data_IF_262462725791
#
_entry.id   IF_262462725791
#
_cell.length_a   1.000
_cell.length_b   1.000
_cell.length_c   1.000
_cell.angle_alpha   90.00
_cell.angle_beta   90.00
_cell.angle_gamma   90.00
#
_symmetry.space_group_name_H-M   'P 1'
#
loop_
_entity.id
_entity.type
_entity.pdbx_description
1 polymer ?
#
# COMPACT_ATOMS: atom_id res chain seq x y z
N UNK A 1 -7.42 72.89 14.88
CA UNK A 1 -6.84 71.71 13.41
C UNK A 1 -6.49 70.14 14.60
N UNK A 2 -7.82 69.51 14.98
CA UNK A 2 -7.10 68.40 15.41
C UNK A 2 -7.00 67.38 14.03
N UNK A 3 -5.84 66.83 13.91
CA UNK A 3 -5.63 65.49 13.43
C UNK A 3 -5.72 64.19 14.65
N UNK A 4 -6.83 63.37 14.25
CA UNK A 4 -7.39 62.28 14.55
C UNK A 4 -6.66 61.23 13.70
N UNK A 5 -5.77 60.17 14.53
CA UNK A 5 -4.79 59.01 14.11
C UNK A 5 -5.72 57.94 14.15
N UNK A 6 -6.44 56.97 13.20
CA UNK A 6 -6.53 55.52 13.48
C UNK A 6 -5.39 54.77 13.70
N UNK A 7 -6.00 53.99 14.61
CA UNK A 7 -5.04 52.60 14.75
C UNK A 7 -5.71 51.92 13.73
N UNK A 8 -4.89 51.25 13.17
CA UNK A 8 -5.20 50.18 12.01
C UNK A 8 -4.61 48.43 13.41
N UNK A 9 -5.71 48.00 13.89
CA UNK A 9 -5.10 46.82 14.54
C UNK A 9 -4.97 45.98 13.18
N UNK A 10 -3.87 45.17 13.09
CA UNK A 10 -3.65 44.00 12.53
C UNK A 10 -3.83 43.02 12.90
N UNK A 11 -4.71 42.25 13.56
CA UNK A 11 -5.20 40.96 13.34
C UNK A 11 -4.38 39.63 12.58
N UNK A 12 -3.21 39.23 13.10
CA UNK A 12 -2.48 38.06 12.21
C UNK A 12 -3.08 36.92 13.18
N UNK A 13 -3.65 36.44 12.65
CA UNK A 13 -4.39 35.25 12.68
C UNK A 13 -2.87 34.20 12.65
N UNK A 14 -2.96 33.54 13.61
CA UNK A 14 -1.93 32.48 13.90
C UNK A 14 -2.08 31.51 13.72
N UNK A 15 -2.11 30.73 12.31
CA UNK A 15 -1.98 29.61 12.45
C UNK A 15 -1.61 28.65 12.62
N UNK A 16 -1.85 28.03 13.69
CA UNK A 16 -1.61 27.13 14.39
C UNK A 16 -1.32 25.63 13.71
N UNK A 17 -0.18 25.25 12.82
CA UNK A 17 -0.01 24.08 12.53
C UNK A 17 -0.37 22.59 13.23
N UNK A 18 -1.80 22.33 12.89
CA UNK A 18 -1.95 21.41 13.54
C UNK A 18 -1.03 20.06 13.44
N UNK A 19 -0.36 20.11 14.57
CA UNK A 19 0.37 18.91 14.72
C UNK A 19 0.19 17.44 14.91
N UNK A 20 0.42 16.89 13.62
CA UNK A 20 -0.99 15.29 13.78
C UNK A 20 -0.77 15.01 15.35
N UNK A 21 -1.64 14.06 15.36
CA UNK A 21 -1.90 13.42 16.80
C UNK A 21 -0.64 12.34 16.55
N UNK A 22 0.00 12.43 18.30
CA UNK A 22 1.06 11.63 18.24
C UNK A 22 0.69 10.22 18.11
N UNK A 23 0.86 9.35 17.23
CA UNK A 23 0.23 7.99 16.93
C UNK A 23 0.19 7.39 15.86
N UNK A 24 -0.07 5.88 15.79
CA UNK A 24 -0.47 5.29 14.57
C UNK A 24 -1.75 5.78 14.13
N UNK A 25 -2.46 6.14 12.88
CA UNK A 25 -3.42 6.81 12.65
C UNK A 25 -3.88 5.05 11.01
N UNK A 26 -5.29 5.30 10.86
CA UNK A 26 -5.73 4.57 9.81
C UNK A 26 -6.82 5.49 9.21
N UNK A 27 -6.55 5.41 8.12
CA UNK A 27 -7.45 6.05 6.67
C UNK A 27 -7.75 5.37 6.10
N UNK A 28 -9.01 5.31 5.56
CA UNK A 28 -9.07 4.39 4.09
C UNK A 28 -10.31 5.48 3.34
N UNK A 29 -10.58 4.67 1.78
CA UNK A 29 -11.37 4.91 0.91
C UNK A 29 -12.67 4.57 1.11
N UNK A 30 -13.75 5.06 0.91
CA UNK A 30 -15.04 4.03 0.94
C UNK A 30 -15.94 4.92 0.15
N UNK A 31 -16.84 4.06 -0.16
CA UNK A 31 -18.13 4.44 -0.78
C UNK A 31 -19.27 4.60 0.11
N UNK A 32 -20.44 5.42 0.49
CA UNK A 32 -21.59 5.49 0.69
C UNK A 32 -22.51 6.11 -0.10
N UNK A 33 -23.47 5.19 -0.68
CA UNK A 33 -24.39 5.67 -1.90
C UNK A 33 -23.07 6.12 -3.08
N UNK A 34 -23.98 7.23 -3.70
CA UNK A 34 -23.16 7.57 -4.98
C UNK A 34 -21.85 8.34 -3.94
N UNK A 35 -21.48 8.63 -3.32
CA UNK A 35 -20.56 9.07 -2.44
C UNK A 35 -19.11 8.38 -1.89
N UNK A 36 -17.88 8.85 -2.53
CA UNK A 36 -16.47 8.62 -2.51
C UNK A 36 -15.88 9.28 -1.57
N UNK A 37 -15.54 9.22 -0.48
CA UNK A 37 -14.53 10.00 0.53
C UNK A 37 -13.75 9.33 0.88
N UNK A 38 -12.93 10.32 1.78
CA UNK A 38 -11.31 9.65 2.86
C UNK A 38 -12.45 9.08 4.21
N UNK A 39 -11.64 8.91 5.15
CA UNK A 39 -11.99 8.87 6.38
C UNK A 39 -10.79 8.84 7.23
N UNK A 40 -10.58 8.67 8.51
CA UNK A 40 -9.81 8.76 9.27
C UNK A 40 -10.80 7.24 10.61
N UNK A 41 -10.35 6.46 10.84
CA UNK A 41 -10.75 4.84 11.22
C UNK A 41 -10.55 4.99 12.85
N UNK A 42 -11.44 5.07 13.97
CA UNK A 42 -11.36 4.44 15.16
C UNK A 42 -12.62 3.88 15.77
N UNK A 43 -11.90 2.84 16.26
CA UNK A 43 -13.19 1.38 16.61
C UNK A 43 -14.11 1.00 15.68
N UNK A 44 -13.64 1.26 14.60
CA UNK A 44 -15.33 0.50 13.94
C UNK A 44 -16.18 1.91 13.21
N UNK A 45 -15.36 2.90 13.93
CA UNK A 45 -16.28 4.63 13.46
C UNK A 45 -15.31 5.00 12.30
N UNK A 46 -15.83 5.24 11.24
CA UNK A 46 -15.57 6.39 9.93
C UNK A 46 -15.48 7.66 10.69
N UNK A 47 -14.52 8.69 10.65
CA UNK A 47 -14.79 10.07 10.49
C UNK A 47 -14.16 11.08 9.21
N UNK A 48 -15.45 11.38 8.51
CA UNK A 48 -15.26 11.33 7.38
C UNK A 48 -14.62 12.99 6.91
N UNK A 49 -13.31 12.64 6.20
CA UNK A 49 -12.24 13.84 5.86
C UNK A 49 -13.15 14.92 5.05
N UNK A 50 -12.72 16.10 5.64
CA UNK A 50 -12.91 17.11 4.59
C UNK A 50 -11.43 18.09 3.53
N UNK A 51 -11.44 18.05 2.17
CA UNK A 51 -10.13 18.28 1.67
C UNK A 51 -9.21 16.90 0.92
N UNK A 52 -8.35 17.11 1.44
CA UNK A 52 -7.54 15.85 0.11
C UNK A 52 -6.68 15.36 1.29
N UNK A 53 -7.25 13.95 1.15
CA UNK A 53 -5.83 12.88 1.73
C UNK A 53 -4.42 13.36 1.93
N UNK A 54 -4.15 13.24 0.69
CA UNK A 54 -3.03 13.64 0.14
C UNK A 54 -2.11 15.45 0.61
N UNK A 55 -2.95 16.15 1.35
CA UNK A 55 -2.87 17.43 1.53
C UNK A 55 -3.61 17.96 2.43
N UNK A 56 -4.01 19.02 1.93
CA UNK A 56 -4.66 19.71 3.66
C UNK A 56 -5.95 18.94 3.72
N UNK A 57 -6.28 18.38 5.23
CA UNK A 57 -7.60 17.80 5.50
C UNK A 57 -7.54 18.08 6.83
N UNK A 58 -9.15 17.94 7.07
CA UNK A 58 -10.11 17.98 8.25
C UNK A 58 -10.59 16.89 8.63
N UNK A 59 -11.21 16.70 9.83
CA UNK A 59 -12.44 16.22 9.92
C UNK A 59 -14.16 16.58 9.36
N UNK A 60 -14.64 16.45 8.59
CA UNK A 60 -16.06 17.19 8.34
C UNK A 60 -16.99 16.86 9.61
N UNK A 61 -16.63 16.37 10.46
CA UNK A 61 -17.59 16.43 11.24
C UNK A 61 -18.62 14.91 10.99
N UNK A 62 -19.00 14.50 9.36
CA UNK A 62 -19.51 13.68 9.42
C UNK A 62 -19.09 12.16 9.88
N UNK A 63 -20.01 11.14 10.66
CA UNK A 63 -19.20 10.31 10.83
C UNK A 63 -19.85 8.84 10.33
N UNK A 64 -19.49 7.97 10.11
CA UNK A 64 -20.13 6.86 9.81
C UNK A 64 -19.56 5.35 10.18
N UNK A 65 -20.80 4.36 10.13
CA UNK A 65 -20.29 2.69 10.61
C UNK A 65 -19.55 1.84 10.05
N UNK A 66 -18.64 1.10 9.49
CA UNK A 66 -17.76 0.85 8.91
C UNK A 66 -18.71 -0.29 8.41
N UNK A 67 -19.71 -0.67 8.72
CA UNK A 67 -20.59 -1.86 8.67
C UNK A 67 -21.56 -1.16 7.56
N UNK A 68 -22.01 0.05 7.18
CA UNK A 68 -22.87 0.95 6.79
C UNK A 68 -22.32 1.66 5.12
N UNK A 69 -20.83 1.36 4.95
CA UNK A 69 -20.20 1.34 3.61
C UNK A 69 -19.64 0.43 2.81
N UNK A 70 -19.44 0.54 1.20
CA UNK A 70 -18.33 -0.48 0.87
C UNK A 70 -16.86 0.45 0.83
N UNK A 71 -16.03 -0.55 1.86
CA UNK A 71 -14.59 0.23 1.51
C UNK A 71 -13.94 -0.13 0.29
N UNK A 72 -13.12 0.70 -0.06
CA UNK A 72 -12.24 0.28 -1.06
C UNK A 72 -10.91 0.32 -1.46
N UNK A 73 -10.27 0.24 -2.74
CA UNK A 73 -9.22 0.46 -2.60
C UNK A 73 -8.50 1.34 -2.37
N UNK A 74 -7.46 1.56 -1.05
CA UNK A 74 -6.86 2.54 0.00
C UNK A 74 -6.62 4.33 -1.18
N UNK A 75 -6.25 4.07 -2.69
CA UNK A 75 -5.82 5.32 -3.42
C UNK A 75 -6.83 4.86 -4.60
N UNK A 76 -6.59 5.93 -6.07
CA UNK A 76 -6.73 5.80 -7.20
C UNK A 76 -5.36 5.98 -7.77
N UNK A 77 -4.07 4.92 -7.97
CA UNK A 77 -2.98 5.10 -8.33
C UNK A 77 -2.77 5.44 -9.41
N UNK A 78 -1.92 5.96 -10.34
CA UNK A 78 -1.46 6.25 -11.77
C UNK A 78 -0.61 5.06 -11.74
N UNK A 79 0.39 4.67 -11.36
CA UNK A 79 1.29 3.85 -11.14
C UNK A 79 1.08 2.53 -10.51
N UNK A 80 1.49 1.55 -10.11
CA UNK A 80 1.80 0.30 -9.46
C UNK A 80 2.93 -0.50 -9.18
N UNK A 81 4.31 -0.40 -9.26
CA UNK A 81 5.71 -0.91 -8.50
C UNK A 81 5.57 -1.96 -7.62
N UNK A 82 6.31 -3.11 -8.04
CA UNK A 82 6.39 -4.22 -6.64
C UNK A 82 7.90 -4.67 -7.02
N UNK A 83 8.67 -5.25 -5.81
CA UNK A 83 9.95 -5.18 -5.74
C UNK A 83 10.34 -7.01 -5.88
N UNK A 84 11.30 -7.57 -6.96
CA UNK A 84 11.71 -7.91 -6.63
C UNK A 84 12.16 -9.12 -5.97
N UNK A 85 12.39 -9.93 -5.41
CA UNK A 85 13.44 -11.05 -4.43
C UNK A 85 13.92 -9.69 -3.02
N UNK A 86 13.00 -8.98 -3.00
CA UNK A 86 13.46 -8.10 -1.66
C UNK A 86 13.60 -8.89 0.31
N UNK A 87 13.30 -9.75 0.37
CA UNK A 87 13.41 -10.37 1.62
C UNK A 87 14.42 -11.60 1.06
N UNK A 88 15.56 -11.79 2.11
CA UNK A 88 16.21 -12.83 2.40
C UNK A 88 15.68 -14.22 1.88
N UNK A 89 15.06 -14.51 3.17
CA UNK A 89 14.40 -15.78 3.09
C UNK A 89 13.30 -16.09 2.16
N UNK A 90 13.04 -15.57 1.19
CA UNK A 90 12.07 -15.73 -0.28
C UNK A 90 13.18 -16.25 -1.36
N UNK A 91 14.66 -15.87 -0.85
CA UNK A 91 15.89 -15.96 -2.11
C UNK A 91 16.18 -18.18 -1.84
N UNK A 92 16.38 -18.22 -2.88
CA UNK A 92 17.02 -19.40 -2.91
C UNK A 92 18.49 -19.20 -2.13
N UNK A 93 18.66 -20.67 -0.67
CA UNK A 93 19.77 -20.73 0.22
C UNK A 93 19.66 -19.40 0.95
N UNK A 94 19.18 -18.15 1.06
CA UNK A 94 19.09 -16.87 1.44
C UNK A 94 20.26 -16.25 1.21
N UNK A 95 20.93 -16.52 0.15
CA UNK A 95 22.08 -15.74 -0.33
C UNK A 95 21.46 -14.83 -1.38
N UNK A 96 22.01 -13.43 -1.40
CA UNK A 96 21.44 -12.20 -2.24
C UNK A 96 22.29 -12.80 -3.64
N UNK A 97 21.47 -12.90 -5.03
CA UNK A 97 22.27 -12.91 -5.89
C UNK A 97 22.85 -11.67 -6.41
N UNK A 98 23.79 -11.55 -7.37
CA UNK A 98 24.12 -9.73 -7.47
C UNK A 98 23.33 -8.88 -8.63
N UNK A 99 22.18 -9.83 -8.95
CA UNK A 99 21.17 -8.38 -9.41
C UNK A 99 20.55 -8.03 -8.52
N UNK A 100 19.92 -8.79 -7.34
CA UNK A 100 19.43 -7.93 -5.58
C UNK A 100 20.23 -7.38 -4.96
N UNK A 101 21.33 -6.90 -5.57
CA UNK A 101 22.22 -6.11 -4.27
C UNK A 101 21.42 -4.70 -4.89
N UNK A 102 20.82 -4.47 -5.63
CA UNK A 102 20.39 -3.15 -6.23
C UNK A 102 18.93 -3.43 -6.32
N UNK A 103 18.14 -2.52 -6.25
CA UNK A 103 16.51 -2.30 -6.23
C UNK A 103 16.17 -3.19 -7.49
N UNK A 104 15.12 -4.03 -7.75
CA UNK A 104 14.84 -4.29 -8.78
C UNK A 104 13.05 -4.30 -8.76
N UNK A 105 12.48 -2.87 -9.12
CA UNK A 105 11.50 -2.82 -9.27
C UNK A 105 10.31 -3.55 -10.60
N UNK A 106 9.39 -3.80 -10.24
CA UNK A 106 8.88 -4.42 -11.37
C UNK A 106 6.95 -2.97 -11.63
N UNK A 107 6.34 -3.54 -12.96
CA UNK A 107 5.52 -2.43 -12.69
C UNK A 107 4.30 -3.78 -12.79
N UNK A 108 3.35 -3.42 -12.04
CA UNK A 108 1.89 -3.70 -11.98
C UNK A 108 0.52 -3.46 -12.67
N UNK A 109 -0.40 -3.85 -13.28
CA UNK A 109 -1.44 -3.05 -14.15
C UNK A 109 -2.16 -2.34 -12.96
N UNK A 110 -3.01 -1.19 -12.85
CA UNK A 110 -3.40 -0.45 -11.78
C UNK A 110 -5.07 -1.51 -11.72
N UNK A 111 -5.11 -2.13 -13.02
CA UNK A 111 -6.49 -2.98 -12.78
C UNK A 111 -6.78 -4.11 -12.43
N UNK A 112 -5.31 -4.75 -11.79
CA UNK A 112 -5.19 -5.73 -11.07
C UNK A 112 -5.39 -5.28 -9.55
N UNK A 113 -5.46 -4.26 -9.34
CA UNK A 113 -5.89 -3.99 -7.94
C UNK A 113 -7.39 -4.48 -7.56
N UNK A 114 -7.36 -4.79 -5.92
CA UNK A 114 -8.84 -5.02 -5.53
C UNK A 114 -9.04 -5.19 -4.41
N UNK A 115 -9.98 -4.87 -3.67
CA UNK A 115 -10.72 -4.46 -2.76
C UNK A 115 -10.34 -5.25 -1.40
N UNK A 116 -10.15 -4.85 -0.12
CA UNK A 116 -10.81 -5.94 0.76
C UNK A 116 -12.30 -6.56 0.92
N UNK A 117 -12.87 -7.61 1.02
CA UNK A 117 -13.54 -8.57 0.74
C UNK A 117 -14.29 -8.79 -0.72
N UNK A 118 -13.00 -8.59 -1.68
CA UNK A 118 -13.25 -8.65 -2.56
C UNK A 118 -12.45 -9.79 -3.20
N UNK A 119 -13.59 -10.69 -4.25
CA UNK A 119 -12.39 -12.20 -4.66
C UNK A 119 -11.34 -11.89 -5.67
N UNK A 120 -10.33 -12.38 -5.09
CA UNK A 120 -9.20 -13.10 -6.11
C UNK A 120 -9.88 -13.92 -7.28
N UNK A 121 -9.77 -13.67 -8.93
CA UNK A 121 -10.48 -14.60 -9.58
C UNK A 121 -9.68 -15.13 -9.84
N UNK A 122 -9.18 -16.56 -10.38
CA UNK A 122 -8.11 -17.40 -10.90
C UNK A 122 -8.30 -16.96 -12.67
N UNK A 123 -7.57 -16.90 -13.37
CA UNK A 123 -8.36 -17.17 -15.02
C UNK A 123 -7.91 -18.24 -15.11
N UNK A 124 -9.05 -18.89 -16.36
CA UNK A 124 -9.21 -19.93 -16.93
C UNK A 124 -7.78 -20.76 -17.27
N UNK A 125 -6.84 -19.76 -17.71
CA UNK A 125 -6.14 -20.58 -18.41
C UNK A 125 -4.72 -20.80 -17.59
N UNK A 126 -4.90 -20.12 -16.20
CA UNK A 126 -3.88 -19.87 -14.77
C UNK A 126 -3.85 -21.21 -14.65
N UNK A 127 -2.36 -21.64 -14.21
CA UNK A 127 -2.49 -23.06 -13.40
C UNK A 127 -1.43 -23.11 -12.21
N UNK A 128 -0.58 -22.50 -11.72
CA UNK A 128 0.12 -22.22 -10.25
C UNK A 128 0.14 -21.01 -10.01
N UNK A 129 -1.16 -20.44 -9.95
CA UNK A 129 -1.22 -19.41 -8.68
C UNK A 129 -1.10 -18.84 -7.18
N UNK A 130 0.06 -18.49 -7.13
CA UNK A 130 0.51 -18.29 -5.42
C UNK A 130 0.15 -17.16 -4.91
N UNK A 131 0.28 -17.12 -3.45
CA UNK A 131 -0.20 -15.41 -2.64
C UNK A 131 1.45 -14.89 -2.33
N UNK A 132 1.36 -13.75 -2.21
CA UNK A 132 2.89 -13.18 -1.54
C UNK A 132 2.24 -12.06 -0.70
N UNK A 133 1.88 -12.10 0.72
CA UNK A 133 1.84 -11.20 1.31
C UNK A 133 3.01 -10.14 1.42
N UNK A 134 2.56 -8.62 1.13
CA UNK A 134 3.50 -7.59 1.11
C UNK A 134 3.07 -6.68 2.10
N UNK A 135 3.80 -5.49 2.42
CA UNK A 135 3.73 -4.61 2.84
C UNK A 135 3.19 -3.42 1.34
N UNK A 136 3.09 -2.48 1.48
CA UNK A 136 2.72 -1.89 0.27
C UNK A 136 2.53 -0.63 0.80
N UNK A 137 3.26 0.38 0.15
CA UNK A 137 3.93 2.16 0.34
C UNK A 137 3.20 2.60 -0.38
N UNK A 138 2.32 3.61 0.47
CA UNK A 138 1.70 4.43 -0.38
C UNK A 138 2.39 5.68 -0.69
N UNK A 139 2.03 6.21 -1.45
CA UNK A 139 3.32 7.49 -1.88
C UNK A 139 2.49 8.88 -1.43
N UNK A 140 2.36 10.01 -0.61
CA UNK A 140 2.20 11.03 -0.17
C UNK A 140 2.27 12.37 -0.92
N UNK A 141 3.30 12.48 -1.56
CA UNK A 141 3.75 13.74 -2.51
C UNK A 141 4.64 13.71 -3.73
N UNK A 142 4.03 14.49 -4.37
CA UNK A 142 4.78 13.82 -5.68
C UNK A 142 6.03 14.24 -5.54
N UNK A 143 7.03 12.69 -5.66
CA UNK A 143 8.37 12.39 -5.62
C UNK A 143 9.24 12.01 -6.94
N UNK A 144 10.06 12.80 -7.11
CA UNK A 144 11.49 12.83 -8.51
C UNK A 144 12.67 13.22 -7.67
N UNK A 145 13.27 11.95 -8.00
CA UNK A 145 14.74 11.87 -7.99
C UNK A 145 15.06 12.86 -6.22
N UNK A 146 14.31 12.49 -5.38
CA UNK A 146 14.83 12.10 -3.99
C UNK A 146 15.84 11.62 -3.05
N UNK A 147 16.56 12.30 -2.35
CA UNK A 147 17.51 11.20 -1.93
C UNK A 147 16.83 9.71 -0.80
N UNK A 148 17.66 9.29 -0.31
CA UNK A 148 17.38 8.32 0.17
C UNK A 148 17.24 8.55 1.70
N UNK A 149 17.56 9.85 2.28
CA UNK A 149 17.56 10.28 3.78
C UNK A 149 16.40 11.45 3.48
N UNK A 150 15.62 11.55 2.38
CA UNK A 150 14.31 12.37 2.59
C UNK A 150 13.53 11.44 1.89
N UNK A 151 13.43 10.20 1.58
CA UNK A 151 12.71 9.32 1.14
C UNK A 151 11.31 9.26 1.47
N UNK A 152 11.26 8.99 2.84
CA UNK A 152 10.60 8.90 3.88
C UNK A 152 9.48 10.23 4.20
N UNK A 153 9.79 11.39 3.88
CA UNK A 153 8.97 12.73 3.90
C UNK A 153 8.12 12.41 2.77
N UNK A 154 8.25 12.07 1.76
CA UNK A 154 6.79 11.25 0.01
C UNK A 154 6.47 10.03 0.62
N UNK A 155 6.44 9.81 1.65
CA UNK A 155 5.22 8.41 1.90
C UNK A 155 3.92 9.12 3.04
N UNK A 156 3.30 8.70 2.61
CA UNK A 156 2.05 8.96 3.31
C UNK A 156 1.61 7.71 4.54
N UNK A 157 2.06 6.69 4.09
CA UNK A 157 1.96 5.78 5.32
C UNK A 157 2.02 4.10 4.28
N UNK A 158 1.77 2.87 4.67
CA UNK A 158 1.46 1.69 4.64
C UNK A 158 0.46 1.26 4.56
N UNK A 159 -0.08 -0.08 4.28
CA UNK A 159 -1.23 -1.27 3.62
C UNK A 159 -1.03 -2.49 3.63
N UNK A 160 -1.44 -3.10 3.47
CA UNK A 160 -1.36 -4.47 3.25
C UNK A 160 -2.00 -4.90 2.01
N UNK A 161 -1.16 -5.40 1.30
CA UNK A 161 -1.18 -5.96 -0.16
C UNK A 161 -0.63 -7.53 -0.17
N UNK A 162 -1.41 -8.27 -1.42
CA UNK A 162 -0.80 -9.20 -1.78
C UNK A 162 -0.86 -9.43 -3.87
N UNK A 163 0.63 -9.82 -3.50
CA UNK A 163 1.27 -9.55 -4.96
C UNK A 163 0.85 -11.31 -5.55
N UNK A 164 -0.06 -11.20 -5.81
CA UNK A 164 -1.05 -12.60 -6.29
C UNK A 164 -0.04 -12.94 -7.81
N UNK A 165 0.58 -14.06 -8.10
CA UNK A 165 1.64 -14.16 -9.02
C UNK A 165 1.11 -16.04 -9.58
N UNK A 166 1.04 -15.80 -11.09
CA UNK A 166 0.62 -17.19 -11.72
C UNK A 166 2.32 -17.53 -12.54
N UNK A 167 2.78 -18.54 -11.56
CA UNK A 167 4.25 -19.15 -12.00
C UNK A 167 4.80 -19.82 -13.19
N UNK A 168 3.47 -19.86 -13.90
CA UNK A 168 4.39 -20.64 -15.30
C UNK A 168 4.36 -19.37 -16.23
N UNK A 169 3.30 -18.38 -16.12
CA UNK A 169 3.82 -17.11 -16.79
C UNK A 169 4.59 -16.25 -16.35
N UNK A 170 5.38 -16.08 -15.07
CA UNK A 170 6.19 -15.88 -14.60
C UNK A 170 7.75 -16.11 -14.50
N UNK A 171 7.68 -17.72 -14.72
CA UNK A 171 8.99 -18.23 -14.58
C UNK A 171 9.17 -19.38 -15.69
N UNK A 172 8.12 -20.61 -16.61
CA UNK A 172 9.11 -21.12 -17.34
C UNK A 172 9.36 -20.36 -18.36
N UNK A 173 10.63 -21.42 -19.02
CA UNK A 173 11.42 -21.26 -19.73
C UNK A 173 11.01 -21.01 -21.11
N UNK A 174 9.90 -21.45 -21.44
CA UNK A 174 9.34 -20.91 -22.82
C UNK A 174 8.10 -20.29 -23.23
N UNK A 175 7.28 -20.24 -21.95
CA UNK A 175 5.85 -19.62 -22.18
C UNK A 175 5.75 -18.50 -21.13
N UNK A 176 7.00 -17.94 -20.16
CA UNK A 176 6.87 -16.88 -19.52
C UNK A 176 6.95 -15.41 -20.18
N UNK A 177 6.32 -14.63 -19.65
CA UNK A 177 6.06 -12.95 -19.96
C UNK A 177 7.32 -12.45 -19.75
N UNK A 178 7.51 -11.28 -20.86
CA UNK A 178 8.90 -10.99 -20.91
C UNK A 178 8.95 -9.99 -19.29
N UNK A 179 7.59 -9.17 -19.21
CA UNK A 179 8.29 -8.16 -18.18
C UNK A 179 6.90 -8.95 -17.38
N UNK A 180 6.40 -10.01 -16.85
CA UNK A 180 5.33 -10.89 -16.25
C UNK A 180 3.76 -9.98 -16.03
N UNK A 181 3.50 -8.62 -16.91
CA UNK A 181 2.69 -8.27 -16.97
C UNK A 181 0.89 -8.97 -17.01
N UNK A 182 1.01 -10.19 -16.94
CA UNK A 182 -0.39 -11.10 -17.10
C UNK A 182 0.10 -12.05 -15.47
N UNK A 183 1.58 -12.71 -15.52
CA UNK A 183 1.57 -13.26 -14.31
C UNK A 183 1.51 -12.53 -13.05
N UNK A 184 2.08 -11.32 -13.11
CA UNK A 184 1.50 -10.18 -12.14
C UNK A 184 0.79 -9.09 -12.27
N UNK A 185 -0.09 -8.97 -13.11
CA UNK A 185 -0.95 -7.94 -13.39
C UNK A 185 -2.12 -8.26 -14.23
N UNK A 186 -2.75 -9.46 -13.90
CA UNK A 186 -3.99 -9.88 -14.52
C UNK A 186 -5.03 -9.50 -13.42
N UNK A 187 -5.96 -9.47 -13.58
CA UNK A 187 -6.96 -8.07 -12.96
C UNK A 187 -7.64 -9.02 -11.63
N UNK A 188 -7.41 -8.81 -10.67
CA UNK A 188 -7.94 -8.82 -9.09
C UNK A 188 -6.30 -9.65 -8.47
N UNK A 189 -5.05 -9.56 -9.67
CA UNK A 189 -4.11 -10.33 -8.83
C UNK A 189 -3.31 -8.87 -7.66
N UNK A 190 -3.84 -7.69 -7.41
CA UNK A 190 -3.16 -7.27 -6.73
C UNK A 190 -4.26 -6.74 -5.69
N UNK A 191 -4.66 -7.51 -4.82
CA UNK A 191 -5.29 -7.10 -3.33
C UNK A 191 -4.42 -6.16 -2.28
N UNK A 192 -5.03 -5.08 -2.25
CA UNK A 192 -4.40 -3.93 -1.45
C UNK A 192 -5.55 -3.24 -0.35
N UNK A 193 -5.45 -3.21 1.07
CA UNK A 193 -6.05 -2.14 1.96
C UNK A 193 -6.50 -2.67 2.82
N UNK A 194 -7.48 -2.39 3.74
CA UNK A 194 -8.33 -1.67 3.94
C UNK A 194 -7.89 -0.67 4.24
N UNK A 195 -7.00 -0.07 5.36
CA UNK A 195 -6.62 0.72 5.70
C UNK A 195 -5.12 1.34 5.26
N UNK A 196 -4.66 2.65 5.38
CA UNK A 196 -3.17 2.98 5.24
C UNK A 196 -3.14 3.36 6.72
N UNK A 197 -2.14 2.79 7.32
CA UNK A 197 -1.91 2.89 8.50
C UNK A 197 -0.38 4.11 8.48
N UNK A 198 -0.62 5.13 9.28
CA UNK A 198 0.47 6.02 9.41
C UNK A 198 1.10 6.22 10.83
N UNK A 199 1.95 7.32 10.87
CA UNK A 199 2.67 7.64 12.20
C UNK A 199 3.20 6.19 12.59
N UNK A 200 3.85 5.26 11.89
CA UNK A 200 4.42 3.85 12.22
C UNK A 200 5.93 4.01 11.69
N UNK A 201 6.88 2.98 12.23
CA UNK A 201 7.72 2.81 12.03
C UNK A 201 8.15 1.82 11.00
N UNK A 202 8.51 2.00 9.52
CA UNK A 202 8.25 1.14 8.09
C UNK A 202 9.02 0.25 8.64
N UNK A 203 10.23 0.12 9.26
CA UNK A 203 11.27 -1.13 9.32
C UNK A 203 10.74 -1.65 10.48
N UNK A 204 9.73 -1.65 11.21
CA UNK A 204 9.22 -2.69 12.50
C UNK A 204 8.02 -2.64 12.17
N UNK A 205 7.42 -3.41 11.85
CA UNK A 205 6.60 -3.39 11.10
C UNK A 205 6.23 -5.56 11.12
N UNK A 206 5.30 -5.92 11.86
CA UNK A 206 5.25 -7.49 11.05
C UNK A 206 4.14 -7.30 10.43
N UNK A 207 4.65 -8.24 9.36
CA UNK A 207 4.07 -8.74 8.14
C UNK A 207 3.80 -10.61 8.32
N UNK A 208 2.35 -10.30 7.60
CA UNK A 208 1.71 -11.90 8.27
C UNK A 208 1.06 -12.57 6.92
N UNK A 209 1.24 -13.42 6.64
CA UNK A 209 -0.36 -14.29 5.84
C UNK A 209 -0.53 -15.21 6.44
N UNK A 210 -2.00 -15.60 6.47
CA UNK A 210 -2.80 -16.74 7.03
C UNK A 210 -3.50 -17.05 5.72
N UNK A 211 -3.79 -18.28 5.18
CA UNK A 211 -4.31 -19.09 4.42
C UNK A 211 -5.31 -20.04 5.04
N UNK A 212 -7.04 -19.90 5.00
CA UNK A 212 -7.89 -20.72 5.41
C UNK A 212 -7.06 -21.43 7.57
N UNK A 213 -7.25 -19.95 7.66
CA UNK A 213 -6.85 -20.07 9.17
C UNK A 213 -5.64 -20.22 9.60
N UNK A 214 -4.57 -20.81 8.56
CA UNK A 214 -3.51 -21.16 9.23
C UNK A 214 -2.16 -20.31 8.59
N UNK A 215 -1.65 -19.82 9.50
CA UNK A 215 -0.28 -18.63 9.49
C UNK A 215 0.95 -19.84 8.37
N UNK A 216 1.28 -18.72 7.10
CA UNK A 216 1.81 -19.22 6.10
C UNK A 216 3.45 -18.46 5.77
N UNK A 217 2.95 -17.36 5.92
CA UNK A 217 4.61 -16.35 6.12
C UNK A 217 4.12 -15.60 6.94
N UNK A 218 5.68 -15.19 8.02
CA UNK A 218 5.48 -14.11 9.15
C UNK A 218 6.93 -13.69 8.85
N UNK A 219 7.00 -12.36 9.11
CA UNK A 219 8.44 -11.94 9.26
C UNK A 219 8.51 -10.27 9.30
N UNK A 220 9.13 -9.99 10.12
CA UNK A 220 9.18 -8.04 10.04
C UNK A 220 9.73 -7.64 8.96
N UNK A 221 9.65 -6.46 8.58
CA UNK A 221 10.00 -5.46 7.57
C UNK A 221 11.15 -4.72 7.74
N UNK A 222 11.98 -5.06 8.89
CA UNK A 222 13.23 -4.62 8.95
C UNK A 222 14.46 -5.90 8.21
N UNK A 223 14.08 -7.25 7.99
CA UNK A 223 14.23 -7.93 7.23
C UNK A 223 14.49 -7.56 5.73
N UNK A 224 13.76 -6.65 5.14
CA UNK A 224 13.76 -6.15 3.59
C UNK A 224 15.45 -5.51 3.08
N UNK A 225 15.51 -6.63 1.94
CA UNK A 225 16.98 -6.43 1.26
C UNK A 225 17.11 -4.82 0.93
N UNK A 226 15.82 -4.10 0.61
CA UNK A 226 15.99 -2.57 0.63
C UNK A 226 14.89 -2.01 1.09
N UNK A 227 15.41 -1.47 2.11
CA UNK A 227 14.19 -0.76 2.86
C UNK A 227 13.51 0.28 2.20
N UNK A 228 12.53 0.76 2.85
CA UNK A 228 11.64 1.83 2.50
C UNK A 228 12.15 2.96 1.58
N UNK A 229 12.90 3.37 2.47
CA UNK A 229 13.73 4.58 2.12
C UNK A 229 14.32 4.77 0.71
N UNK A 230 15.14 3.47 0.74
CA UNK A 230 15.99 3.08 -0.50
C UNK A 230 15.25 2.99 -1.80
N UNK A 231 14.13 2.03 -1.35
CA UNK A 231 13.33 1.73 -2.66
C UNK A 231 12.93 2.92 -3.09
N UNK A 232 11.84 3.62 -2.25
CA UNK A 232 11.55 5.33 -3.31
C UNK A 232 12.26 5.76 -3.65
N UNK A 233 13.63 6.33 -2.64
CA UNK A 233 14.78 6.78 -3.57
C UNK A 233 14.95 6.29 -4.72
N UNK A 234 15.58 5.21 -5.11
CA UNK A 234 15.67 4.92 -6.31
C UNK A 234 14.43 4.58 -7.12
N UNK A 235 13.43 4.03 -6.93
CA UNK A 235 12.23 4.82 -7.97
C UNK A 235 12.42 5.95 -8.79
N UNK A 236 12.07 6.80 -7.90
CA UNK A 236 12.64 8.37 -8.26
C UNK A 236 13.20 8.96 -8.92
N UNK A 237 14.53 8.20 -8.67
CA UNK A 237 15.53 8.44 -9.57
C UNK A 237 15.16 8.03 -11.23
N UNK A 238 14.13 7.50 -11.75
CA UNK A 238 13.61 7.05 -12.86
C UNK A 238 12.52 7.66 -13.27
N UNK A 239 11.88 7.03 -12.43
CA UNK A 239 10.45 7.50 -12.45
C UNK A 239 9.63 8.44 -11.63
N UNK A 240 9.30 9.42 -12.15
CA UNK A 240 8.37 10.65 -11.30
C UNK A 240 7.02 9.73 -10.36
N UNK A 241 6.82 9.37 -8.67
CA UNK A 241 5.71 8.97 -8.44
C UNK A 241 5.06 10.00 -8.17
N UNK A 242 3.69 9.65 -8.07
CA UNK A 242 2.49 11.24 -7.26
C UNK A 242 1.77 10.11 -5.98
N UNK A 243 0.98 11.19 -5.84
CA UNK A 243 0.06 10.93 -4.55
C UNK A 243 -0.37 9.76 -4.79
N UNK A 244 -0.83 8.43 -4.21
CA UNK A 244 -1.62 7.43 -4.22
C UNK A 244 -1.02 6.52 -5.30
N UNK A 245 -0.06 6.67 -5.92
CA UNK A 245 0.82 5.51 -6.13
C UNK A 245 1.02 4.60 -5.28
N UNK A 246 1.66 3.39 -5.56
CA UNK A 246 1.62 2.22 -4.78
C UNK A 246 2.96 1.70 -5.31
N UNK A 247 3.50 0.86 -3.99
CA UNK A 247 5.02 0.15 -3.72
C UNK A 247 4.74 -1.11 -3.28
N UNK A 248 4.63 -2.66 -4.06
CA UNK A 248 4.82 -3.36 -2.96
C UNK A 248 5.87 -3.90 -2.65
N UNK A 249 6.32 -3.94 -1.52
CA UNK A 249 7.82 -3.88 -1.29
C UNK A 249 8.60 -5.45 -1.10
N UNK A 250 7.58 -6.16 -1.54
CA UNK A 250 8.18 -7.70 -1.72
C UNK A 250 7.89 -8.55 -0.31
N UNK A 251 7.88 -10.34 -0.71
CA UNK A 251 7.31 -11.06 -0.10
C UNK A 251 8.41 -11.72 0.89
N UNK A 252 8.50 -12.22 2.03
CA UNK A 252 9.15 -13.15 2.84
C UNK A 252 8.79 -14.74 2.29
N UNK A 253 9.67 -16.00 3.09
CA UNK A 253 9.75 -16.99 2.96
C UNK A 253 9.51 -17.62 1.44
N UNK A 254 8.28 -18.80 1.79
CA UNK A 254 8.23 -19.40 0.65
C UNK A 254 6.70 -19.16 0.77
N UNK A 255 6.22 -19.05 -0.83
CA UNK A 255 4.90 -19.21 -1.03
C UNK A 255 4.11 -20.69 -1.84
N UNK A 256 3.17 -20.99 -1.84
CA UNK A 256 2.10 -22.02 -2.03
C UNK A 256 1.59 -21.49 -2.75
N UNK A 257 0.85 -22.27 -3.89
CA UNK A 257 -0.46 -22.09 -4.30
C UNK A 257 -1.77 -22.24 -3.85
N UNK A 258 -3.00 -20.93 -4.32
CA UNK A 258 -3.94 -20.62 -4.10
C UNK A 258 -5.00 -21.54 -5.22
N UNK A 259 -6.29 -21.64 -4.51
CA UNK A 259 -7.60 -22.18 -5.34
C UNK A 259 -8.38 -21.76 -4.84
N UNK A 260 -9.50 -21.74 -5.78
CA UNK A 260 -10.78 -21.24 -5.66
C UNK A 260 -11.83 -22.01 -4.40
N UNK A 261 -12.19 -21.11 -3.27
CA UNK A 261 -12.56 -21.53 -2.08
C UNK A 261 -11.68 -21.16 -0.90
N UNK A 262 -10.27 -21.04 -1.42
CA UNK A 262 -9.21 -20.56 -0.50
C UNK A 262 -9.76 -19.10 -0.13
N UNK A 263 -10.06 -18.72 1.64
CA UNK A 263 -9.58 -17.62 2.02
C UNK A 263 -7.99 -16.94 2.54
N UNK A 264 -7.74 -15.74 1.94
CA UNK A 264 -6.25 -15.42 1.95
C UNK A 264 -6.55 -14.06 2.91
N UNK A 265 -5.41 -14.13 3.24
CA UNK A 265 -5.76 -13.05 4.68
C UNK A 265 -4.49 -12.38 4.81
N UNK A 266 -3.52 -11.33 4.53
CA UNK A 266 -2.50 -10.68 4.78
C UNK A 266 -2.94 -9.33 5.86
N UNK A 267 -1.80 -9.31 7.08
CA UNK A 267 -1.74 -8.60 8.46
C UNK A 267 -0.21 -7.75 7.62
N UNK A 268 -0.54 -6.36 8.30
CA UNK A 268 0.59 -5.54 8.38
C UNK A 268 -0.09 -4.48 9.75
N UNK A 269 1.03 -5.54 11.02
CA UNK A 269 0.32 -5.28 12.24
C UNK A 269 -1.22 -5.47 12.69
N UNK A 270 -2.18 -5.14 12.88
CA UNK A 270 -3.54 -5.20 12.68
C UNK A 270 -4.39 -4.52 11.74
N UNK A 271 -3.90 -4.38 10.97
CA UNK A 271 -4.52 -4.18 9.71
C UNK A 271 -4.93 -5.56 9.01
N UNK A 272 -5.57 -5.69 8.68
CA UNK A 272 -6.07 -6.95 8.08
C UNK A 272 -6.76 -6.90 6.66
N UNK A 273 -6.47 -7.53 5.42
CA UNK A 273 -6.67 -7.63 3.81
C UNK A 273 -7.20 -9.14 3.49
N UNK A 274 -8.67 -9.28 3.68
CA UNK A 274 -8.87 -10.42 3.29
C UNK A 274 -9.81 -10.77 2.16
N UNK A 275 -9.37 -11.69 1.16
CA UNK A 275 -9.98 -11.88 0.25
C UNK A 275 -10.02 -13.63 -0.32
N UNK A 276 -11.67 -13.77 -0.14
CA UNK A 276 -11.88 -15.16 -0.96
C UNK A 276 -11.16 -15.55 -2.57
N UNK A 277 -11.25 -16.85 -2.42
CA UNK A 277 -10.70 -17.24 -3.78
C UNK A 277 -11.95 -17.65 -5.48
N UNK A 278 -11.71 -17.56 -6.35
CA UNK A 278 -12.97 -18.19 -7.35
C UNK A 278 -11.88 -18.39 -8.16
#
# INVERSE_FOLDING_TARGET
>A
MSRLFAAITLFSWLVIPVQGADGPQKFLRFQKGDTVAYGRVDGGTIYELSGDLFGDRSESGATHQLSDVRVLIPTTPTQVFAMAGNYRSHLSDNTIPEKFKIPQPFLKTTSCLTAHQTPIVIPPDASVVHYEAEMVVVIGKHCSKVSEEDALNYVLGVTPGNDVSERIWQNDKEVKDVQWWRGKGADTFGPVGPYILTGVDYDNLTLRLVLNGETRQEEKTDHLIHDVAKTVSFISQYVTLKPGDLIFTGTPGKTRTIKAGDVVEVHVEDVVLSNDVK
#
